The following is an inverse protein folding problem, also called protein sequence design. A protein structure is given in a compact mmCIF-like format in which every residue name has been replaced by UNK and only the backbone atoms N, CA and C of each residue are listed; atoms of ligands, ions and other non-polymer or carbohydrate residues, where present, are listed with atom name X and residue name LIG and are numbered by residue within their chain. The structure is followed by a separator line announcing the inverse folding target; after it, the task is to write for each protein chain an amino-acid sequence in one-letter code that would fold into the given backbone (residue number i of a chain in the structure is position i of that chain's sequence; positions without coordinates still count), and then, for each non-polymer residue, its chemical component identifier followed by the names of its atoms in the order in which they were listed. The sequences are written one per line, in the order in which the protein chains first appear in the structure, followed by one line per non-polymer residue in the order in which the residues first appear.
data_IF_244683079683
#
_entry.id   IF_244683079683
#
_cell.length_a   1.000
_cell.length_b   1.000
_cell.length_c   1.000
_cell.angle_alpha   90.00
_cell.angle_beta   90.00
_cell.angle_gamma   90.00
#
_symmetry.space_group_name_H-M   'P 1'
#
loop_
_entity.id
_entity.type
_entity.pdbx_description
1 polymer ?
#
# COMPACT_ATOMS: atom_id res chain seq x y z
N UNK A 1 6.82 10.58 8.88
CA UNK A 1 7.30 10.10 7.31
C UNK A 1 8.58 9.46 7.90
N UNK A 2 9.82 9.38 8.63
CA UNK A 2 11.06 9.07 8.66
C UNK A 2 11.03 7.76 9.18
N UNK A 3 10.11 7.68 10.20
CA UNK A 3 9.83 5.70 10.78
C UNK A 3 9.45 4.83 9.37
N UNK A 4 8.39 5.42 8.97
CA UNK A 4 7.61 4.26 7.83
C UNK A 4 8.79 4.46 6.52
N UNK A 5 9.26 5.16 6.20
CA UNK A 5 10.99 4.62 5.21
C UNK A 5 11.74 3.43 5.81
N UNK A 6 12.11 4.05 7.19
CA UNK A 6 12.97 2.95 7.55
C UNK A 6 12.02 1.63 7.49
N UNK A 7 10.87 1.61 8.32
CA UNK A 7 10.30 0.48 8.35
C UNK A 7 10.00 -0.05 7.30
N UNK A 8 9.97 0.62 6.02
CA UNK A 8 9.43 0.34 4.31
C UNK A 8 11.30 -0.52 4.10
N UNK A 9 12.73 0.10 4.13
CA UNK A 9 13.13 -0.17 3.65
C UNK A 9 14.17 -1.84 4.71
N UNK A 10 13.68 -1.62 6.23
CA UNK A 10 13.41 -2.87 6.88
C UNK A 10 12.92 -4.43 6.19
N UNK A 11 11.95 -4.14 6.03
CA UNK A 11 11.40 -5.04 5.07
C UNK A 11 11.60 -5.21 4.21
N UNK A 12 12.16 -4.95 2.95
CA UNK A 12 13.32 -4.96 2.25
C UNK A 12 14.04 -5.98 2.31
N UNK A 13 14.87 -5.20 3.35
CA UNK A 13 16.39 -6.04 4.08
C UNK A 13 15.82 -7.52 4.45
N UNK A 14 14.47 -7.67 5.27
CA UNK A 14 14.29 -8.82 5.96
C UNK A 14 13.41 -9.84 4.07
N UNK A 15 12.80 -9.14 3.24
CA UNK A 15 12.88 -10.12 1.73
C UNK A 15 14.27 -10.61 1.72
N UNK A 16 15.31 -9.87 1.13
CA UNK A 16 16.51 -10.05 1.02
C UNK A 16 17.44 -11.59 1.67
N UNK A 17 16.99 -11.07 2.94
CA UNK A 17 17.09 -11.89 3.62
C UNK A 17 15.99 -13.38 4.19
N UNK A 18 15.58 -13.78 3.43
CA UNK A 18 14.10 -14.52 3.25
C UNK A 18 13.18 -14.72 4.25
N UNK A 19 13.04 -13.33 5.25
CA UNK A 19 12.30 -13.80 6.54
C UNK A 19 10.81 -12.82 6.13
N UNK A 20 10.32 -13.90 5.48
CA UNK A 20 8.87 -13.35 5.07
C UNK A 20 8.25 -12.67 5.89
N UNK A 21 8.03 -13.29 6.82
CA UNK A 21 7.11 -12.87 8.46
C UNK A 21 7.56 -11.14 8.51
N UNK A 22 9.24 -11.09 9.18
CA UNK A 22 9.44 -10.00 9.78
C UNK A 22 9.34 -8.86 8.17
N UNK A 23 9.63 -9.45 7.05
CA UNK A 23 9.19 -8.71 6.28
C UNK A 23 7.74 -7.77 6.22
N UNK A 24 6.55 -8.61 6.60
CA UNK A 24 5.69 -8.41 6.70
C UNK A 24 5.05 -7.57 7.79
N UNK A 25 5.76 -7.84 8.95
CA UNK A 25 5.18 -7.18 10.06
C UNK A 25 6.13 -5.16 9.67
N UNK A 26 7.25 -5.22 9.32
CA UNK A 26 7.79 -3.92 8.45
C UNK A 26 7.01 -3.12 7.59
N UNK A 27 6.52 -3.75 6.88
CA UNK A 27 5.36 -3.29 5.48
C UNK A 27 4.01 -3.14 6.29
N UNK A 28 3.74 -3.65 7.23
CA UNK A 28 2.49 -3.22 8.26
C UNK A 28 2.36 -2.04 9.14
N UNK A 29 3.64 -2.13 9.39
CA UNK A 29 4.42 -0.97 10.48
C UNK A 29 4.06 0.42 10.14
N UNK A 30 4.87 0.12 8.45
CA UNK A 30 5.03 0.97 7.70
C UNK A 30 4.11 2.24 6.96
N UNK A 31 2.41 0.85 6.80
CA UNK A 31 1.50 1.38 6.30
C UNK A 31 0.60 2.53 7.50
N UNK A 32 0.79 1.76 8.64
CA UNK A 32 -0.36 2.57 9.60
C UNK A 32 0.48 3.53 10.32
N UNK A 33 1.74 4.25 9.86
CA UNK A 33 2.67 5.60 9.77
C UNK A 33 2.02 6.64 8.71
N UNK A 34 1.91 5.66 7.72
CA UNK A 34 1.37 6.18 6.53
C UNK A 34 -0.43 6.79 6.48
N UNK A 35 -0.96 5.92 7.26
CA UNK A 35 -2.31 6.07 6.93
C UNK A 35 -2.49 6.97 7.98
N UNK A 36 -2.00 7.44 9.16
CA UNK A 36 -2.38 8.19 9.81
C UNK A 36 -1.50 9.63 9.43
N UNK A 37 -0.19 9.23 8.58
CA UNK A 37 -0.02 10.89 7.81
C UNK A 37 -0.88 11.17 6.51
N UNK A 38 -1.73 10.62 6.23
CA UNK A 38 -2.46 11.19 4.36
C UNK A 38 -1.81 10.72 3.80
N UNK A 39 -0.44 9.99 3.81
CA UNK A 39 0.43 9.67 2.61
C UNK A 39 -0.10 8.78 1.65
N UNK A 40 -1.01 9.10 1.12
CA UNK A 40 -1.70 8.03 0.08
C UNK A 40 -0.49 7.26 -1.23
N UNK A 41 0.01 7.97 -1.89
CA UNK A 41 1.23 7.68 -2.84
C UNK A 41 1.95 6.31 -2.11
N UNK A 42 2.51 6.73 -1.21
CA UNK A 42 3.62 6.04 -0.56
C UNK A 42 3.00 4.71 0.12
N UNK A 43 1.09 4.76 0.90
CA UNK A 43 0.55 3.62 1.07
C UNK A 43 0.54 3.01 0.02
N UNK A 44 0.12 3.30 -1.52
CA UNK A 44 -0.07 2.59 -2.76
C UNK A 44 1.08 1.51 -2.45
N UNK A 45 2.28 2.47 -2.71
CA UNK A 45 4.01 1.59 -3.22
C UNK A 45 4.43 0.68 -2.01
N UNK A 46 3.50 0.82 -0.36
CA UNK A 46 3.49 -0.58 0.20
C UNK A 46 2.86 -1.27 0.40
N UNK A 47 1.69 -1.18 -0.26
CA UNK A 47 0.63 -1.90 -0.60
C UNK A 47 0.90 -2.83 -1.59
N UNK A 48 1.56 -2.50 -2.70
CA UNK A 48 2.39 -2.98 -3.74
C UNK A 48 3.58 -3.89 -3.22
N UNK A 49 4.32 -3.65 -2.48
CA UNK A 49 5.41 -4.40 -2.14
C UNK A 49 4.94 -5.91 -1.49
N UNK A 50 4.05 -5.13 -0.12
CA UNK A 50 3.51 -6.20 0.29
C UNK A 50 2.59 -7.35 -0.22
N UNK A 51 1.93 -7.07 -1.39
CA UNK A 51 1.39 -7.69 -2.17
C UNK A 51 2.48 -8.57 -2.61
N UNK A 52 3.17 -8.25 -3.68
CA UNK A 52 4.55 -9.20 -3.97
C UNK A 52 5.29 -10.05 -3.40
N UNK A 53 5.55 -9.49 -1.64
CA UNK A 53 5.79 -10.48 -0.80
C UNK A 53 4.96 -11.84 -0.44
N UNK A 54 3.36 -11.39 -0.53
CA UNK A 54 2.49 -12.59 -0.17
C UNK A 54 2.22 -13.59 -1.04
N UNK A 55 2.64 -12.68 -2.63
CA UNK A 55 2.25 -13.47 -3.83
C UNK A 55 3.79 -14.17 -3.66
N UNK A 56 5.00 -13.97 -4.03
CA UNK A 56 5.84 -15.10 -3.82
C UNK A 56 5.86 -16.03 -2.21
N UNK A 57 4.90 -15.66 -1.66
CA UNK A 57 5.15 -16.98 -0.74
C UNK A 57 4.09 -17.80 -0.46
N UNK A 58 2.85 -17.34 -1.71
CA UNK A 58 2.40 -18.35 -2.19
C UNK A 58 0.53 -17.71 -1.77
N UNK A 59 0.69 -16.85 -0.71
CA UNK A 59 -0.82 -16.29 -0.35
C UNK A 59 -1.73 -15.44 -1.62
N UNK A 60 -1.71 -15.97 -1.95
CA UNK A 60 -2.07 -15.42 -3.31
C UNK A 60 -3.43 -14.14 -3.46
N UNK A 61 -4.19 -14.53 -2.63
CA UNK A 61 -5.48 -13.99 -2.23
C UNK A 61 -5.29 -12.95 -1.46
N UNK A 62 -4.54 -13.47 -0.37
CA UNK A 62 -4.30 -12.16 0.19
C UNK A 62 -3.63 -10.82 -0.34
N UNK A 63 -2.28 -11.30 -1.22
CA UNK A 63 -1.50 -10.28 -2.12
C UNK A 63 -2.81 -10.01 -3.08
N UNK A 64 -3.86 -10.34 -3.68
CA UNK A 64 -4.70 -9.55 -4.47
C UNK A 64 -5.71 -8.67 -3.55
N UNK A 65 -6.03 -8.77 -2.15
CA UNK A 65 -6.76 -8.15 -1.09
C UNK A 65 -5.47 -6.91 -1.15
N UNK A 66 -4.04 -6.79 -0.69
CA UNK A 66 -2.73 -5.59 -0.51
C UNK A 66 -2.96 -4.97 -1.96
N UNK A 67 -2.96 -5.32 -2.66
CA UNK A 67 -2.77 -4.66 -4.20
C UNK A 67 -4.20 -3.62 -4.64
N UNK A 68 -5.13 -4.45 -4.35
CA UNK A 68 -6.61 -3.76 -4.20
C UNK A 68 -6.71 -2.57 -3.41
N UNK A 69 -6.74 -2.88 -1.93
CA UNK A 69 -6.03 -1.80 -1.28
C UNK A 69 -5.31 -0.70 -1.65
N UNK A 70 -4.25 -0.52 -2.21
CA UNK A 70 -3.04 0.26 -2.70
C UNK A 70 -3.76 0.88 -4.07
N UNK A 71 -4.72 -0.40 -4.88
CA UNK A 71 -5.60 0.78 -6.05
C UNK A 71 -6.48 1.73 -5.22
N UNK A 72 -6.74 1.49 -4.07
CA UNK A 72 -8.02 2.40 -3.04
C UNK A 72 -7.65 3.64 -3.02
N UNK A 73 -6.23 3.33 -2.88
CA UNK A 73 -5.44 5.00 -2.11
C UNK A 73 -5.04 5.85 -3.35
N UNK A 74 -4.55 4.70 -4.28
CA UNK A 74 -4.46 5.66 -5.47
C UNK A 74 -5.48 6.45 -6.14
N UNK A 75 -6.92 6.18 -5.78
CA UNK A 75 -8.27 6.69 -6.69
C UNK A 75 -9.03 7.42 -5.40
N UNK A 76 -8.18 7.78 -4.55
CA UNK A 76 -9.07 8.94 -3.52
C UNK A 76 -9.68 9.83 -4.32
N UNK A 77 -11.15 10.41 -4.09
CA UNK A 77 -11.85 11.05 -4.81
C UNK A 77 -11.03 12.29 -4.18
N UNK A 78 -10.17 12.96 -5.47
CA UNK A 78 -9.86 14.16 -5.09
C UNK A 78 -8.43 14.37 -6.19
N UNK A 79 -8.01 13.37 -6.51
CA UNK A 79 -7.10 13.59 -7.79
C UNK A 79 -7.33 13.03 -9.09
N UNK A 80 -8.39 12.58 -9.15
CA UNK A 80 -8.60 13.04 -11.00
C UNK A 80 -8.29 14.04 -11.56
N UNK A 81 -7.43 14.59 -12.22
CA UNK A 81 -7.20 15.69 -12.61
C UNK A 81 -8.37 16.29 -14.12
N UNK A 82 -9.48 15.47 -13.82
CA UNK A 82 -10.79 15.59 -14.39
C UNK A 82 -11.49 16.91 -13.49
N UNK A 83 -11.51 17.04 -12.10
CA UNK A 83 -12.61 17.85 -11.77
C UNK A 83 -13.60 16.81 -10.65
N UNK A 84 -14.47 17.62 -10.21
CA UNK A 84 -15.71 16.56 -9.71
C UNK A 84 -16.48 15.96 -11.09
N UNK A 85 -16.90 14.59 -10.31
CA UNK A 85 -18.18 14.05 -11.28
C UNK A 85 -19.15 14.96 -11.97
N UNK A 86 -19.66 15.07 -13.04
CA UNK A 86 -20.61 15.55 -13.44
C UNK A 86 -21.77 15.89 -12.66
N UNK A 87 -22.57 16.73 -12.47
CA UNK A 87 -24.04 16.09 -12.19
C UNK A 87 -24.86 15.26 -12.35
N UNK A 88 -25.35 14.41 -12.68
CA UNK A 88 -26.06 13.78 -12.77
C UNK A 88 -27.69 14.44 -12.84
N UNK A 89 -28.02 13.96 -14.49
CA UNK A 89 -29.16 14.52 -15.11
C UNK A 89 -30.37 14.72 -14.37
N UNK A 90 -31.21 15.62 -14.34
CA UNK A 90 -32.33 15.62 -14.17
C UNK A 90 -33.30 14.76 -14.61
N UNK A 91 -33.96 13.67 -14.16
CA UNK A 91 -35.07 12.79 -14.59
C UNK A 91 -36.54 13.40 -15.14
#
# INVERSE_FOLDING_TARGET
MHAAAAHRLLGIIAEDAREAERAEEHYVRAMSLLERAGAAGDLADLCRLLGDLLRRTGRVEAALDAYRTGLGHRTAPGTTTLGPAPAQPPV
#
